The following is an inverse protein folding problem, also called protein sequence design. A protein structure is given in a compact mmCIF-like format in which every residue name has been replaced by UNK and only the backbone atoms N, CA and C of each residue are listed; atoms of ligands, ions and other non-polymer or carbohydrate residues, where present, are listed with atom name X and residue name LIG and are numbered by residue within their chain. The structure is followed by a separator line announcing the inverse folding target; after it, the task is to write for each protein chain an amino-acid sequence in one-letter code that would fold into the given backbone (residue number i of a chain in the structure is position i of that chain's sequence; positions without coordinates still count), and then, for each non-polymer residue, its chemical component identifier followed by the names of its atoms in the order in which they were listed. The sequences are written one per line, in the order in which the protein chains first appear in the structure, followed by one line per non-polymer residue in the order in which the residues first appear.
data_IF_631067833303
#
_entry.id   IF_631067833303
#
_cell.length_a   1.000
_cell.length_b   1.000
_cell.length_c   1.000
_cell.angle_alpha   90.00
_cell.angle_beta   90.00
_cell.angle_gamma   90.00
#
_symmetry.space_group_name_H-M   'P 1'
#
loop_
_entity.id
_entity.type
_entity.pdbx_description
1 polymer ?
#
# COMPACT_ATOMS: atom_id res chain seq x y z
N UNK A 1 24.72 -15.60 2.80
CA UNK A 1 23.66 -16.24 3.72
C UNK A 1 22.44 -15.56 3.54
N UNK A 2 21.74 -16.77 3.81
CA UNK A 2 20.42 -16.85 3.60
C UNK A 2 19.34 -16.38 4.63
N UNK A 3 18.70 -15.85 4.38
CA UNK A 3 17.98 -14.97 5.29
C UNK A 3 16.29 -15.33 4.93
N UNK A 4 15.32 -15.56 5.29
CA UNK A 4 14.07 -16.11 5.30
C UNK A 4 13.30 -14.93 6.30
N UNK A 5 12.45 -13.92 5.22
CA UNK A 5 12.00 -12.47 5.70
C UNK A 5 10.55 -12.91 5.37
N UNK A 6 10.02 -12.69 6.43
CA UNK A 6 8.31 -12.82 6.63
C UNK A 6 8.40 -11.64 7.11
N UNK A 7 6.46 -11.01 7.47
CA UNK A 7 6.08 -9.51 7.13
C UNK A 7 4.60 -9.80 7.42
N UNK A 8 3.84 -8.81 8.01
CA UNK A 8 2.54 -8.89 8.19
C UNK A 8 1.65 -10.19 8.06
N UNK A 9 2.22 -11.03 9.38
CA UNK A 9 1.24 -12.34 9.32
C UNK A 9 -0.44 -12.05 9.88
N UNK A 10 -0.76 -10.91 10.27
CA UNK A 10 -1.70 -10.24 10.87
C UNK A 10 -2.83 -11.92 11.79
N UNK A 11 -2.18 -12.93 12.56
CA UNK A 11 -2.94 -13.25 13.05
C UNK A 11 -4.06 -13.19 14.41
N UNK A 12 -5.14 -13.84 13.90
CA UNK A 12 -6.14 -13.25 14.67
C UNK A 12 -7.18 -14.19 14.15
N UNK A 13 -8.52 -14.16 15.02
CA UNK A 13 -9.20 -15.50 15.35
C UNK A 13 -9.91 -15.20 13.61
N UNK A 14 -10.18 -14.51 12.55
CA UNK A 14 -10.68 -14.04 11.87
C UNK A 14 -9.40 -14.24 10.48
N UNK A 15 -8.44 -14.73 10.47
CA UNK A 15 -7.37 -14.62 9.84
C UNK A 15 -6.58 -15.80 10.37
N UNK A 16 -7.25 -16.62 11.13
CA UNK A 16 -5.96 -17.86 11.90
C UNK A 16 -5.59 -18.76 10.81
N UNK A 17 -6.86 -19.41 9.82
CA UNK A 17 -6.68 -20.56 8.90
C UNK A 17 -5.80 -20.00 7.55
N UNK A 18 -5.89 -18.43 7.24
CA UNK A 18 -5.18 -18.07 6.48
C UNK A 18 -3.46 -17.98 6.86
N UNK A 19 -3.37 -17.33 8.03
CA UNK A 19 -2.33 -16.93 7.83
C UNK A 19 -1.32 -18.09 8.78
N UNK A 20 -1.60 -19.10 8.85
CA UNK A 20 -1.49 -20.44 9.36
C UNK A 20 -1.20 -21.17 8.71
N UNK A 21 -2.33 -21.79 7.02
CA UNK A 21 -1.92 -22.34 6.22
C UNK A 21 -0.73 -21.80 5.30
N UNK A 22 -0.23 -20.31 5.36
CA UNK A 22 0.61 -19.62 4.72
C UNK A 22 1.67 -19.36 5.07
N UNK A 23 1.75 -19.09 6.63
CA UNK A 23 2.89 -18.97 6.89
C UNK A 23 3.40 -20.27 7.20
N UNK A 24 2.58 -21.53 7.53
CA UNK A 24 3.34 -22.71 7.78
C UNK A 24 4.08 -23.18 6.42
N UNK A 25 3.69 -22.67 5.89
CA UNK A 25 4.74 -23.45 4.06
C UNK A 25 5.64 -22.24 4.24
N UNK A 26 5.51 -21.34 4.73
CA UNK A 26 6.42 -20.73 4.07
C UNK A 26 7.67 -20.89 5.44
N UNK A 27 6.93 -21.48 6.51
CA UNK A 27 7.94 -21.67 7.74
C UNK A 27 9.38 -23.61 7.36
N UNK A 28 8.09 -24.23 6.86
CA UNK A 28 8.73 -25.30 6.27
C UNK A 28 9.64 -25.15 4.84
N UNK A 29 9.15 -24.44 4.04
CA UNK A 29 9.94 -24.11 2.88
C UNK A 29 11.42 -23.36 3.33
N UNK A 30 10.97 -22.66 4.00
CA UNK A 30 12.74 -21.67 4.87
C UNK A 30 13.31 -23.05 5.34
N UNK A 31 12.63 -24.06 6.29
CA UNK A 31 13.67 -24.84 6.85
C UNK A 31 14.22 -25.71 5.74
N UNK A 32 13.33 -26.56 4.81
CA UNK A 32 14.00 -27.19 4.11
C UNK A 32 15.51 -26.12 2.49
N UNK A 33 15.12 -25.01 2.66
CA UNK A 33 16.03 -24.34 2.19
C UNK A 33 17.21 -23.65 2.72
N UNK A 34 17.29 -24.40 4.02
CA UNK A 34 18.30 -23.95 4.61
C UNK A 34 18.67 -22.99 5.19
N UNK A 35 17.92 -21.59 5.41
CA UNK A 35 17.81 -20.42 5.62
C UNK A 35 18.65 -20.54 6.94
N UNK A 36 19.67 -19.73 6.74
CA UNK A 36 20.46 -19.51 8.50
C UNK A 36 19.79 -18.69 9.20
N UNK A 37 18.63 -17.52 9.12
CA UNK A 37 18.27 -16.83 10.10
C UNK A 37 17.07 -16.43 9.76
N UNK A 38 15.82 -16.26 10.07
CA UNK A 38 14.83 -15.57 9.61
C UNK A 38 14.50 -14.36 10.59
N UNK A 39 13.55 -13.74 9.82
CA UNK A 39 13.59 -12.38 10.18
C UNK A 39 11.75 -11.81 9.96
N UNK A 40 11.28 -11.65 11.45
CA UNK A 40 9.46 -10.92 11.05
C UNK A 40 9.72 -9.88 10.80
N UNK A 41 9.47 -8.70 10.46
CA UNK A 41 9.57 -7.63 9.70
C UNK A 41 8.50 -6.52 10.37
N UNK A 42 7.73 -7.17 12.09
CA UNK A 42 6.57 -6.66 11.94
C UNK A 42 5.20 -6.93 11.41
N UNK A 43 3.91 -6.76 12.47
CA UNK A 43 2.97 -7.14 12.18
C UNK A 43 2.23 -8.67 12.25
N UNK A 44 3.36 -9.23 12.95
CA UNK A 44 2.82 -10.61 13.46
C UNK A 44 1.47 -11.01 13.84
N UNK A 45 0.85 -10.10 14.48
CA UNK A 45 -0.90 -10.26 14.96
C UNK A 45 -1.62 -8.68 14.92
N UNK A 46 -2.76 -9.39 14.52
CA UNK A 46 -3.81 -8.18 13.66
C UNK A 46 -3.92 -7.39 14.74
N UNK A 47 -3.83 -7.81 15.44
CA UNK A 47 -4.14 -6.47 16.80
C UNK A 47 -4.15 -7.24 18.20
N UNK A 48 -4.37 -6.63 18.96
CA UNK A 48 -4.14 -7.29 20.69
C UNK A 48 -4.83 -8.76 20.71
N UNK A 49 -4.08 -9.59 20.67
CA UNK A 49 -4.45 -11.09 21.73
C UNK A 49 -4.57 -11.01 22.85
N UNK A 50 -5.51 -11.75 23.52
CA UNK A 50 -5.71 -12.72 24.79
C UNK A 50 -4.78 -13.73 24.48
N UNK A 51 -4.27 -13.58 25.69
CA UNK A 51 -2.90 -15.01 26.06
C UNK A 51 -3.50 -16.23 25.71
N UNK A 52 -5.02 -16.54 25.73
CA UNK A 52 -5.71 -17.67 25.26
C UNK A 52 -6.32 -18.07 24.16
N UNK A 53 -5.77 -16.14 23.44
CA UNK A 53 -6.37 -16.82 22.10
C UNK A 53 -5.61 -17.82 21.11
N UNK A 54 -6.44 -18.95 20.69
CA UNK A 54 -5.86 -19.71 19.78
C UNK A 54 -4.73 -19.21 18.72
N UNK A 55 -5.14 -18.20 18.37
CA UNK A 55 -4.04 -17.37 17.00
C UNK A 55 -2.89 -17.37 17.93
N UNK A 56 -3.12 -16.49 18.76
CA UNK A 56 -1.53 -16.12 19.51
C UNK A 56 -0.99 -18.09 19.98
N UNK A 57 -1.49 -19.16 20.19
CA UNK A 57 -0.85 -19.99 20.18
C UNK A 57 -0.61 -20.54 19.09
N UNK A 58 -1.08 -20.55 18.07
CA UNK A 58 -0.63 -21.16 16.52
C UNK A 58 0.53 -20.15 16.23
N UNK A 59 0.47 -18.86 16.40
CA UNK A 59 1.41 -18.12 15.99
C UNK A 59 2.55 -18.15 17.04
N UNK A 60 2.99 -18.55 18.34
CA UNK A 60 4.06 -19.25 19.16
C UNK A 60 4.15 -20.10 18.54
N UNK A 61 3.55 -21.21 18.57
CA UNK A 61 4.23 -22.61 17.78
C UNK A 61 4.67 -22.46 16.65
N UNK A 62 4.71 -21.62 15.81
CA UNK A 62 4.99 -21.79 14.44
C UNK A 62 6.60 -20.90 14.57
N UNK A 63 6.49 -20.13 15.64
CA UNK A 63 8.02 -19.16 15.84
C UNK A 63 8.85 -20.19 16.72
N UNK A 64 8.11 -20.65 17.73
CA UNK A 64 8.83 -22.07 18.18
C UNK A 64 9.56 -22.85 17.76
N UNK A 65 8.76 -23.12 16.26
CA UNK A 65 8.81 -24.50 15.24
C UNK A 65 10.50 -23.67 14.88
N UNK A 66 10.01 -22.22 14.34
CA UNK A 66 11.24 -21.69 13.73
C UNK A 66 12.48 -21.89 14.45
N UNK A 67 12.26 -21.38 15.74
CA UNK A 67 13.69 -21.09 16.14
C UNK A 67 14.40 -22.73 16.91
N UNK A 68 13.47 -23.97 16.26
CA UNK A 68 13.93 -24.91 16.33
C UNK A 68 15.02 -25.27 15.37
N UNK A 69 15.01 -24.63 14.28
CA UNK A 69 16.17 -25.15 12.83
C UNK A 69 17.02 -23.33 12.86
N UNK A 70 16.72 -21.97 13.61
CA UNK A 70 17.04 -21.31 12.73
C UNK A 70 17.04 -19.61 14.18
N UNK A 71 18.25 -18.96 14.17
CA UNK A 71 17.88 -17.84 14.77
C UNK A 71 16.47 -17.26 14.46
N UNK A 72 16.06 -16.37 14.96
CA UNK A 72 14.44 -15.75 15.04
C UNK A 72 15.36 -14.48 15.07
N UNK A 73 14.85 -12.97 14.42
CA UNK A 73 14.91 -11.49 14.84
C UNK A 73 13.46 -11.32 14.26
N UNK A 74 12.72 -10.50 15.49
CA UNK A 74 11.34 -10.36 15.57
C UNK A 74 11.43 -8.36 16.04
N UNK A 75 10.92 -7.86 14.49
CA UNK A 75 10.57 -6.55 14.76
C UNK A 75 9.43 -5.93 15.53
N UNK A 76 9.47 -5.42 16.58
CA UNK A 76 7.85 -4.49 16.91
C UNK A 76 7.74 -3.62 15.29
N UNK A 77 6.23 -4.20 14.89
CA UNK A 77 5.43 -3.58 14.14
C UNK A 77 4.52 -2.53 15.00
N UNK A 78 3.69 -2.23 14.07
CA UNK A 78 2.66 -0.90 14.43
C UNK A 78 2.14 -1.56 16.06
N UNK A 79 1.77 -0.29 16.39
CA UNK A 79 1.11 -0.44 18.52
C UNK A 79 -0.41 -0.71 17.85
N UNK A 80 -0.75 -0.38 17.13
CA UNK A 80 -2.44 -0.80 16.82
C UNK A 80 -2.88 -2.39 16.95
N UNK A 81 -1.37 -3.26 15.81
CA UNK A 81 -1.68 -4.47 15.63
C UNK A 81 -0.79 -5.20 17.42
N UNK A 82 0.35 -4.77 17.04
CA UNK A 82 1.31 -5.24 18.18
C UNK A 82 1.61 -4.36 19.19
N UNK A 83 0.53 -4.45 20.52
CA UNK A 83 1.12 -3.59 21.57
C UNK A 83 2.16 -3.64 22.32
N UNK A 84 3.07 -2.85 22.39
CA UNK A 84 4.47 -2.49 23.06
C UNK A 84 4.55 -3.67 24.38
N UNK A 85 5.39 -4.77 24.82
CA UNK A 85 5.77 -5.60 25.08
C UNK A 85 5.38 -7.40 24.67
N UNK A 86 4.28 -6.74 23.79
CA UNK A 86 3.53 -7.77 23.22
C UNK A 86 4.68 -9.31 22.83
N UNK A 87 5.67 -9.08 22.01
CA UNK A 87 6.09 -9.96 21.09
C UNK A 87 7.68 -10.09 22.28
N UNK A 88 7.64 -9.65 23.40
CA UNK A 88 8.56 -9.98 24.60
C UNK A 88 8.64 -11.49 25.15
N UNK A 89 7.37 -11.77 24.62
CA UNK A 89 6.79 -13.10 25.34
C UNK A 89 7.35 -14.31 24.41
N UNK A 90 7.67 -13.76 23.03
CA UNK A 90 8.18 -14.89 22.38
C UNK A 90 9.90 -15.57 22.36
N UNK A 91 10.51 -14.32 23.40
CA UNK A 91 12.01 -14.78 23.53
C UNK A 91 11.91 -15.95 24.17
N UNK A 92 11.39 -15.91 25.39
CA UNK A 92 11.23 -17.15 26.44
C UNK A 92 10.33 -18.34 25.56
N UNK A 93 9.78 -18.17 24.39
CA UNK A 93 9.18 -19.64 23.86
C UNK A 93 10.38 -20.19 22.50
N UNK A 94 11.56 -19.50 22.97
CA UNK A 94 12.99 -20.20 22.11
C UNK A 94 12.93 -22.16 22.25
N UNK A 95 13.14 -22.45 20.92
CA UNK A 95 13.40 -24.01 21.36
C UNK A 95 14.96 -24.47 21.47
N UNK A 96 15.94 -24.18 20.39
CA UNK A 96 16.98 -24.19 20.18
C UNK A 96 17.84 -23.21 19.79
N UNK A 97 17.09 -22.71 18.98
CA UNK A 97 18.23 -20.87 18.52
C UNK A 97 17.24 -19.92 19.63
N UNK A 98 18.63 -18.80 19.36
CA UNK A 98 17.67 -17.78 19.86
C UNK A 98 16.75 -17.15 19.35
N UNK A 99 15.38 -16.82 20.04
CA UNK A 99 14.68 -15.50 18.97
C UNK A 99 15.09 -14.09 20.08
N UNK A 100 15.13 -13.37 19.19
CA UNK A 100 15.28 -12.07 19.21
C UNK A 100 14.35 -10.94 18.91
N UNK A 101 13.86 -9.70 19.96
CA UNK A 101 13.18 -9.09 19.45
C UNK A 101 13.60 -7.34 19.51
N UNK A 102 13.66 -6.90 18.39
CA UNK A 102 13.44 -5.93 18.30
C UNK A 102 12.63 -4.76 18.77
N UNK A 103 12.36 -4.15 19.58
CA UNK A 103 11.49 -3.16 19.88
C UNK A 103 11.96 -1.83 20.18
N UNK A 104 12.88 -1.26 19.83
CA UNK A 104 14.02 -0.38 20.06
C UNK A 104 14.56 -0.26 18.86
N UNK A 105 14.95 1.50 18.39
CA UNK A 105 16.00 1.55 17.67
C UNK A 105 17.62 1.49 18.11
N UNK A 106 18.51 -0.05 17.13
CA UNK A 106 19.43 -0.63 17.78
C UNK A 106 20.30 -1.34 16.32
N UNK A 107 21.42 -1.75 16.51
CA UNK A 107 22.44 -2.03 15.33
C UNK A 107 22.14 -3.62 16.61
N UNK A 108 22.10 -4.82 15.91
CA UNK A 108 22.16 -6.25 16.76
C UNK A 108 22.91 -6.82 16.00
N UNK A 109 23.93 -7.48 16.44
CA UNK A 109 25.02 -8.45 15.57
C UNK A 109 24.76 -10.03 15.73
N UNK A 110 24.51 -11.20 14.60
CA UNK A 110 24.87 -12.43 14.82
C UNK A 110 25.94 -13.08 14.59
N UNK A 111 26.27 -14.27 15.67
CA UNK A 111 27.37 -15.01 15.66
C UNK A 111 27.13 -16.10 16.47
N UNK A 112 27.38 -16.97 15.67
CA UNK A 112 26.85 -18.78 16.45
C UNK A 112 25.92 -19.00 16.81
N UNK A 113 24.83 -18.19 16.18
CA UNK A 113 23.27 -18.32 16.41
C UNK A 113 22.87 -17.36 17.73
N UNK A 114 23.97 -16.86 17.96
CA UNK A 114 23.81 -15.89 19.40
C UNK A 114 23.53 -14.23 18.44
N UNK A 115 22.91 -13.36 19.56
CA UNK A 115 22.20 -11.98 18.80
C UNK A 115 23.15 -10.66 20.01
N UNK A 116 23.53 -9.64 19.59
CA UNK A 116 24.69 -9.06 20.48
C UNK A 116 23.90 -7.87 20.14
N UNK A 117 23.31 -7.08 20.93
CA UNK A 117 22.91 -5.61 20.66
C UNK A 117 23.71 -4.49 21.37
N UNK A 118 23.85 -3.24 20.41
CA UNK A 118 24.36 -2.16 20.91
C UNK A 118 23.63 -1.83 22.12
N UNK A 119 24.21 -0.72 23.27
CA UNK A 119 23.48 0.04 23.72
C UNK A 119 22.87 0.98 23.56
N UNK A 120 23.13 1.38 22.56
CA UNK A 120 22.56 3.02 22.15
C UNK A 120 21.83 2.38 20.53
N UNK A 121 21.22 3.69 19.76
CA UNK A 121 21.01 3.50 18.74
C UNK A 121 21.89 2.63 17.52
N UNK A 122 23.10 2.68 17.67
CA UNK A 122 24.34 2.14 16.88
C UNK A 122 25.24 1.75 17.91
N UNK A 123 26.17 0.49 17.20
CA UNK A 123 27.32 0.32 17.89
C UNK A 123 28.04 1.80 18.47
N UNK A 124 28.71 1.64 19.58
CA UNK A 124 30.02 2.57 20.05
C UNK A 124 31.16 1.94 19.65
N UNK A 125 32.40 2.77 19.45
CA UNK A 125 33.26 2.47 19.24
C UNK A 125 33.79 0.87 19.86
N UNK A 126 33.78 1.09 20.79
CA UNK A 126 34.12 -0.54 21.89
C UNK A 126 33.66 -1.22 21.75
N UNK A 127 31.91 -1.65 21.25
CA UNK A 127 31.06 -2.34 21.12
C UNK A 127 31.41 -2.82 19.59
N UNK A 128 31.85 -1.92 18.90
CA UNK A 128 32.27 -2.08 17.04
C UNK A 128 33.18 -3.17 16.81
N UNK A 129 34.64 -2.65 17.80
CA UNK A 129 35.50 -3.35 18.30
C UNK A 129 35.23 -4.92 18.52
N UNK A 130 34.23 -4.86 19.67
CA UNK A 130 33.62 -6.18 20.07
C UNK A 130 33.30 -7.28 19.14
N UNK A 131 32.45 -6.79 18.18
CA UNK A 131 31.37 -7.30 17.18
C UNK A 131 32.37 -7.90 16.07
N UNK A 132 33.02 -6.77 15.95
CA UNK A 132 34.29 -6.91 14.82
C UNK A 132 35.56 -8.53 15.18
N UNK A 133 35.83 -8.60 16.48
CA UNK A 133 36.62 -9.44 17.14
C UNK A 133 36.22 -10.99 17.27
N UNK A 134 34.53 -10.72 17.33
CA UNK A 134 34.02 -12.50 17.78
C UNK A 134 33.78 -12.54 16.05
N UNK A 135 33.83 -11.67 15.30
CA UNK A 135 33.47 -12.12 14.01
C UNK A 135 32.11 -12.26 13.68
N UNK A 136 31.32 -11.35 13.92
CA UNK A 136 29.83 -11.64 13.31
C UNK A 136 29.74 -11.76 11.92
N UNK A 137 28.59 -12.37 11.89
CA UNK A 137 27.92 -13.05 10.57
C UNK A 137 27.46 -12.52 9.46
N UNK A 138 26.37 -11.40 10.63
CA UNK A 138 25.58 -9.84 9.99
C UNK A 138 25.19 -9.00 11.28
N UNK A 139 25.21 -7.87 10.28
CA UNK A 139 24.47 -6.96 11.58
C UNK A 139 23.63 -6.60 11.03
N UNK A 140 22.74 -6.65 11.77
CA UNK A 140 20.93 -5.89 11.97
C UNK A 140 20.93 -4.67 12.52
N UNK A 141 20.86 -3.65 11.41
CA UNK A 141 20.54 -2.05 11.52
C UNK A 141 18.41 -2.27 12.05
N UNK A 142 18.10 -2.23 13.35
CA UNK A 142 16.45 -2.50 13.42
C UNK A 142 15.85 -0.86 14.09
N UNK A 143 15.11 -0.55 13.26
CA UNK A 143 14.08 0.42 13.28
C UNK A 143 12.84 -0.18 13.12
N UNK A 144 12.22 -0.29 14.27
CA UNK A 144 11.09 -0.58 15.10
C UNK A 144 10.14 0.30 14.64
N UNK A 145 8.56 0.42 14.25
CA UNK A 145 7.71 1.13 14.37
C UNK A 145 7.85 2.31 15.67
N UNK A 146 7.93 4.04 14.93
CA UNK A 146 8.07 4.97 16.07
C UNK A 146 6.82 5.35 16.36
N UNK A 147 6.51 5.99 17.59
CA UNK A 147 5.26 6.50 18.41
C UNK A 147 5.60 8.15 17.77
N UNK A 148 5.06 8.76 16.93
CA UNK A 148 4.70 9.98 16.51
C UNK A 148 4.52 10.84 17.73
N UNK A 149 3.55 10.49 18.97
CA UNK A 149 3.46 11.51 20.32
C UNK A 149 4.69 11.29 20.50
N UNK A 150 5.63 10.26 20.86
CA UNK A 150 6.37 10.11 21.84
C UNK A 150 8.25 11.05 21.06
N UNK A 151 8.12 10.46 19.98
CA UNK A 151 8.83 11.59 19.06
C UNK A 151 8.51 13.28 18.95
N UNK A 152 7.15 13.30 19.09
CA UNK A 152 6.52 14.99 19.70
C UNK A 152 6.69 15.40 20.66
N UNK A 153 7.09 14.62 21.98
CA UNK A 153 7.20 15.10 22.83
C UNK A 153 8.73 15.77 23.53
N UNK A 154 10.00 14.45 22.62
CA UNK A 154 10.67 14.86 22.64
C UNK A 154 11.70 16.50 21.74
N UNK A 155 11.18 16.17 20.32
CA UNK A 155 11.52 17.11 19.65
C UNK A 155 10.75 18.29 19.95
N UNK A 156 9.67 18.19 20.28
CA UNK A 156 8.74 18.96 19.88
C UNK A 156 7.53 19.17 18.92
N UNK A 157 6.49 19.15 19.14
CA UNK A 157 4.87 19.13 18.51
C UNK A 157 5.14 19.79 17.39
N UNK A 158 5.42 20.85 17.05
CA UNK A 158 5.69 21.27 15.56
C UNK A 158 6.80 21.12 14.82
N UNK A 159 8.15 20.30 15.50
CA UNK A 159 9.16 20.12 14.39
C UNK A 159 8.18 18.25 14.15
N UNK A 160 7.80 17.87 15.06
CA UNK A 160 7.68 16.13 14.86
C UNK A 160 6.57 15.75 13.96
N UNK A 161 6.01 16.35 13.24
CA UNK A 161 5.07 16.17 12.08
C UNK A 161 6.19 16.12 10.65
N UNK A 162 7.34 17.28 10.21
CA UNK A 162 8.09 17.60 9.42
C UNK A 162 9.32 17.22 9.56
N UNK A 163 9.86 16.64 11.15
CA UNK A 163 10.91 16.20 11.68
C UNK A 163 10.76 14.78 11.22
N UNK A 164 10.07 13.49 11.69
CA UNK A 164 10.28 12.44 11.68
C UNK A 164 10.56 11.71 10.49
N UNK A 165 10.69 12.11 9.38
CA UNK A 165 11.59 11.67 8.04
C UNK A 165 13.14 12.46 8.65
N UNK A 166 13.33 13.15 8.71
CA UNK A 166 14.53 13.89 9.22
C UNK A 166 15.05 13.31 10.05
N UNK A 167 14.67 13.11 11.64
CA UNK A 167 15.42 11.93 12.92
C UNK A 167 15.81 10.94 11.93
N UNK A 168 14.26 10.29 11.05
CA UNK A 168 14.44 8.62 11.01
C UNK A 168 15.90 8.63 9.33
N UNK A 169 16.46 9.55 8.62
CA UNK A 169 17.29 9.96 7.96
C UNK A 169 18.76 10.06 8.54
N UNK A 170 18.66 11.09 9.59
CA UNK A 170 19.88 11.36 10.64
C UNK A 170 20.30 9.83 11.03
N UNK A 171 19.62 9.06 11.98
CA UNK A 171 19.61 7.72 12.27
C UNK A 171 20.05 7.12 10.86
N UNK A 172 19.66 6.78 10.36
CA UNK A 172 20.10 5.84 8.70
C UNK A 172 21.07 6.44 8.46
N UNK A 173 21.56 7.77 7.80
CA UNK A 173 22.80 7.66 8.06
C UNK A 173 24.01 7.78 8.82
N UNK A 174 23.68 7.91 10.61
CA UNK A 174 24.49 7.69 11.43
C UNK A 174 24.99 5.85 11.49
N UNK A 175 24.04 5.28 11.30
CA UNK A 175 23.65 3.67 10.99
C UNK A 175 24.82 3.23 9.78
N UNK A 176 24.90 3.81 8.67
CA UNK A 176 25.61 3.65 7.70
C UNK A 176 26.46 4.49 7.97
N UNK A 177 27.35 4.86 8.24
CA UNK A 177 28.84 5.22 8.89
C UNK A 177 29.51 4.00 9.30
N UNK A 178 28.49 3.09 10.24
CA UNK A 178 28.89 1.80 10.92
C UNK A 178 28.62 0.70 10.25
N UNK A 179 28.06 0.08 8.99
CA UNK A 179 27.78 -0.44 8.08
C UNK A 179 28.71 -0.35 7.25
N UNK A 180 29.06 0.79 6.83
CA UNK A 180 30.52 0.99 5.64
C UNK A 180 31.77 0.26 6.18
N UNK A 181 31.71 0.71 7.68
CA UNK A 181 33.01 -0.12 8.68
C UNK A 181 32.86 -1.58 8.50
N UNK A 182 31.69 -2.11 8.72
CA UNK A 182 31.29 -3.47 9.01
C UNK A 182 31.78 -4.03 7.69
N UNK A 183 31.09 -3.58 6.76
CA UNK A 183 31.16 -4.26 5.34
C UNK A 183 33.02 -4.20 4.80
N UNK A 184 33.65 -3.16 5.08
CA UNK A 184 34.96 -3.08 4.88
C UNK A 184 35.65 -4.12 5.59
N UNK A 185 35.49 -4.56 6.76
CA UNK A 185 36.10 -5.64 7.66
C UNK A 185 35.42 -7.07 6.97
N UNK A 186 34.42 -7.14 6.00
CA UNK A 186 33.63 -8.02 5.49
C UNK A 186 32.69 -8.74 6.37
N UNK A 187 31.57 -7.90 6.87
CA UNK A 187 30.77 -8.49 7.79
C UNK A 187 29.64 -7.68 6.96
N UNK A 188 28.44 -8.90 6.91
CA UNK A 188 26.96 -7.96 6.24
C UNK A 188 26.24 -7.13 6.78
N UNK A 189 24.97 -6.49 6.19
CA UNK A 189 25.10 -5.27 6.77
C UNK A 189 23.23 -5.60 6.63
N UNK A 190 22.38 -5.58 6.94
CA UNK A 190 21.02 -5.38 6.63
C UNK A 190 20.20 -4.82 7.78
N UNK A 191 19.30 -3.95 6.98
CA UNK A 191 17.86 -3.11 7.73
C UNK A 191 17.06 -4.20 7.45
N UNK A 192 16.30 -3.92 8.59
CA UNK A 192 15.12 -4.04 9.04
C UNK A 192 14.19 -2.89 9.66
N UNK A 193 12.78 -2.47 8.65
CA UNK A 193 11.93 -1.59 9.32
C UNK A 193 10.86 -1.93 9.25
N UNK A 194 9.53 -1.53 9.75
CA UNK A 194 7.88 -1.95 9.65
C UNK A 194 7.64 -0.15 9.47
N UNK A 195 7.16 0.14 7.83
CA UNK A 195 6.63 1.81 7.81
C UNK A 195 6.67 1.73 6.24
N UNK A 196 5.71 2.91 6.44
CA UNK A 196 6.20 3.42 4.50
C UNK A 196 6.98 3.99 3.86
N UNK A 197 7.13 3.63 2.31
CA UNK A 197 8.56 4.04 1.63
C UNK A 197 7.46 4.98 0.82
N UNK A 198 7.59 6.56 0.62
CA UNK A 198 7.76 7.01 -0.44
C UNK A 198 7.49 6.61 -2.11
N UNK A 199 6.25 6.37 -2.87
CA UNK A 199 5.91 6.18 -4.26
C UNK A 199 6.07 4.25 -4.15
N UNK A 200 5.30 3.48 -2.88
CA UNK A 200 5.30 2.24 -2.77
C UNK A 200 4.02 2.06 -3.10
N UNK A 201 3.70 0.74 -3.96
CA UNK A 201 2.19 0.60 -4.24
C UNK A 201 1.96 -0.17 -3.21
N UNK A 202 0.37 0.15 -2.96
CA UNK A 202 -0.06 -0.89 -2.04
C UNK A 202 -0.85 -1.84 -2.50
N UNK A 203 -1.35 -3.20 -1.21
CA UNK A 203 -2.04 -4.21 -2.18
C UNK A 203 -3.15 -3.72 -3.45
N UNK A 204 -3.85 -2.62 -3.25
CA UNK A 204 -5.01 -2.33 -3.96
C UNK A 204 -4.77 -1.67 -5.35
N UNK A 205 -3.03 -1.53 -5.89
CA UNK A 205 -2.38 -0.77 -6.93
C UNK A 205 -2.42 0.69 -6.81
N UNK A 206 -2.86 1.51 -5.67
CA UNK A 206 -2.40 2.54 -5.23
C UNK A 206 -1.39 3.26 -5.32
N UNK A 207 -0.89 4.09 -6.02
CA UNK A 207 0.39 4.46 -5.09
C UNK A 207 0.04 5.47 -4.22
N UNK A 208 1.28 5.07 -3.19
CA UNK A 208 0.88 6.01 -1.90
C UNK A 208 2.05 7.35 -2.60
N UNK A 209 1.66 8.60 -2.66
CA UNK A 209 1.89 10.19 -2.21
C UNK A 209 1.28 10.85 -0.94
N UNK A 210 1.73 11.89 -0.55
CA UNK A 210 2.00 12.23 0.58
C UNK A 210 3.02 12.58 2.36
N UNK A 211 2.20 12.94 2.68
CA UNK A 211 3.09 13.33 4.27
C UNK A 211 2.93 12.23 5.21
N UNK A 212 2.30 10.84 4.87
CA UNK A 212 2.37 10.13 5.63
C UNK A 212 3.69 8.93 5.49
N UNK A 213 4.19 9.01 4.39
CA UNK A 213 5.47 8.22 4.64
C UNK A 213 6.86 8.95 5.24
N UNK A 214 6.86 7.32 6.05
CA UNK A 214 8.38 7.68 7.08
C UNK A 214 9.85 7.43 6.21
N UNK A 215 10.01 6.81 5.08
CA UNK A 215 10.96 6.81 4.61
C UNK A 215 10.75 6.86 3.24
N UNK A 216 11.94 7.91 2.68
CA UNK A 216 12.52 7.78 1.49
C UNK A 216 13.38 6.43 0.84
N UNK A 217 13.47 6.28 -0.62
CA UNK A 217 14.46 5.49 -1.02
C UNK A 217 15.29 5.86 -0.76
N UNK A 218 16.12 7.18 -0.48
CA UNK A 218 17.63 8.07 -0.31
C UNK A 218 17.93 7.57 0.78
N UNK A 219 16.96 7.87 1.79
CA UNK A 219 17.38 7.69 3.19
C UNK A 219 17.75 5.98 3.46
N UNK A 220 16.93 5.09 3.35
CA UNK A 220 17.03 3.61 3.21
C UNK A 220 18.55 3.18 2.18
N UNK A 221 18.99 3.83 1.32
CA UNK A 221 20.26 3.47 0.74
C UNK A 221 21.04 4.07 1.35
N UNK A 222 20.91 5.39 2.48
CA UNK A 222 22.20 5.87 2.87
C UNK A 222 22.50 5.54 4.23
N UNK A 223 21.52 4.26 4.85
CA UNK A 223 21.93 3.38 5.54
C UNK A 223 23.11 2.14 5.17
N UNK A 224 23.36 2.17 4.13
CA UNK A 224 24.62 1.64 3.52
C UNK A 224 24.18 -0.02 3.78
N UNK A 225 23.37 -0.53 3.81
CA UNK A 225 22.80 -1.81 3.84
C UNK A 225 22.61 -3.18 3.15
N UNK A 226 23.51 -4.30 2.57
CA UNK A 226 23.63 -4.58 1.98
C UNK A 226 22.40 -5.32 1.28
N UNK A 227 21.34 -5.80 2.50
CA UNK A 227 20.19 -5.60 2.22
C UNK A 227 18.54 -5.10 2.86
N UNK A 228 17.91 -4.44 2.87
CA UNK A 228 16.89 -3.51 3.69
C UNK A 228 15.51 -4.33 3.47
N UNK A 229 15.05 -5.08 4.47
CA UNK A 229 14.03 -5.65 4.97
C UNK A 229 13.12 -5.32 5.77
N UNK A 230 11.71 -4.63 4.58
CA UNK A 230 10.25 -3.48 5.01
C UNK A 230 9.48 -4.38 5.37
N UNK A 231 8.46 -3.88 6.47
CA UNK A 231 7.30 -4.46 6.40
C UNK A 231 6.02 -3.59 6.24
N UNK A 232 5.00 -3.67 6.46
CA UNK A 232 3.72 -2.36 6.92
C UNK A 232 3.11 -2.58 5.14
N UNK A 233 4.05 -2.70 3.99
CA UNK A 233 3.25 -2.88 2.68
C UNK A 233 3.03 -4.10 2.11
N UNK A 234 1.76 -4.28 2.06
CA UNK A 234 0.71 -6.13 1.68
C UNK A 234 0.73 -6.32 0.60
N UNK A 235 2.05 -5.28 -0.51
CA UNK A 235 2.12 -5.96 -1.96
C UNK A 235 3.87 -6.25 -1.99
N UNK A 236 4.33 -7.19 -2.39
CA UNK A 236 5.45 -7.90 -2.41
C UNK A 236 6.16 -6.86 -3.70
N UNK A 237 7.56 -6.11 -3.13
CA UNK A 237 7.99 -4.88 -4.06
C UNK A 237 9.40 -4.97 -4.08
N UNK A 238 10.32 -4.42 -4.74
CA UNK A 238 11.61 -4.42 -4.27
C UNK A 238 12.31 -3.29 -5.27
N UNK A 239 13.31 -2.47 -4.61
CA UNK A 239 13.87 -1.24 -5.21
C UNK A 239 15.51 -2.02 -5.10
N UNK A 240 16.61 -1.63 -6.31
CA UNK A 240 17.93 -2.17 -6.22
C UNK A 240 18.78 -0.56 -6.56
N UNK A 241 19.83 -0.24 -5.77
CA UNK A 241 20.66 0.44 -6.11
C UNK A 241 22.08 0.07 -5.90
N UNK A 242 23.52 0.06 -6.88
CA UNK A 242 24.55 -0.53 -6.97
C UNK A 242 24.34 -1.99 -6.23
N UNK A 243 24.20 -2.50 -6.28
CA UNK A 243 23.69 -4.21 -5.91
C UNK A 243 23.27 -4.11 -4.40
N UNK A 244 22.91 -3.43 -3.75
CA UNK A 244 22.14 -2.96 -2.60
C UNK A 244 20.65 -3.25 -2.81
N UNK A 245 19.58 -4.04 -2.03
CA UNK A 245 18.11 -4.32 -2.67
C UNK A 245 17.48 -3.61 -1.36
N UNK A 246 16.29 -2.59 -1.49
CA UNK A 246 15.21 -2.78 -0.52
C UNK A 246 13.67 -3.36 -0.70
N UNK A 247 13.32 -4.33 0.04
CA UNK A 247 12.20 -4.89 -0.92
C UNK A 247 11.08 -5.53 0.86
N UNK A 248 9.78 -4.88 0.25
CA UNK A 248 8.55 -5.23 1.05
C UNK A 248 8.12 -7.24 0.23
N UNK A 249 8.34 -8.08 1.59
CA UNK A 249 8.07 -8.93 0.96
C UNK A 249 6.07 -9.47 1.05
N UNK A 250 4.81 -8.07 1.62
CA UNK A 250 3.88 -8.19 1.31
C UNK A 250 3.19 -9.15 2.44
N UNK A 251 2.12 -9.21 2.53
CA UNK A 251 1.47 -9.66 3.64
C UNK A 251 1.83 -11.63 3.23
N UNK A 252 1.96 -12.01 4.30
CA UNK A 252 2.16 -13.59 4.05
C UNK A 252 0.71 -14.57 3.39
N UNK A 253 -0.44 -13.66 4.07
CA UNK A 253 -1.55 -14.50 2.98
C UNK A 253 -2.63 -13.19 2.79
N UNK A 254 -3.50 -13.88 2.16
CA UNK A 254 -4.63 -12.26 1.67
C UNK A 254 -5.71 -12.51 2.53
N UNK A 255 -5.72 -11.58 3.69
CA UNK A 255 -6.20 -11.06 4.32
C UNK A 255 -7.54 -9.82 4.10
N UNK A 256 -7.50 -9.08 2.88
CA UNK A 256 -8.76 -8.80 2.59
C UNK A 256 -9.50 -8.70 1.20
N UNK A 257 -10.47 -8.25 0.84
CA UNK A 257 -10.95 -8.67 -0.39
C UNK A 257 -10.50 -7.33 -1.42
N UNK A 258 -9.78 -8.02 -2.67
CA UNK A 258 -8.91 -6.96 -3.56
C UNK A 258 -7.42 -6.24 -3.34
N UNK A 259 -6.99 -7.19 -2.55
CA UNK A 259 -5.70 -6.90 -2.82
C UNK A 259 -4.90 -7.64 -4.18
N UNK A 260 -3.90 -7.05 -4.58
CA UNK A 260 -3.53 -7.62 -6.10
C UNK A 260 -2.67 -8.25 -5.99
N UNK A 261 -2.13 -9.04 -6.80
CA UNK A 261 -0.83 -10.09 -7.14
C UNK A 261 -0.90 -11.11 -5.96
N UNK A 262 0.41 -12.10 -6.18
CA UNK A 262 0.14 -13.22 -5.11
C UNK A 262 0.99 -12.56 -3.94
N UNK A 263 0.92 -12.93 -2.66
CA UNK A 263 1.04 -13.69 -1.72
C UNK A 263 2.37 -14.54 -1.31
N UNK A 264 2.96 -13.51 -0.25
CA UNK A 264 4.13 -14.52 0.09
C UNK A 264 5.30 -14.04 1.30
N UNK A 265 6.44 -14.64 1.01
CA UNK A 265 7.98 -14.01 1.78
C UNK A 265 9.04 -14.14 1.00
N UNK A 266 10.10 -13.04 1.47
CA UNK A 266 11.51 -13.59 0.82
C UNK A 266 12.40 -14.23 1.23
N UNK A 267 12.99 -14.66 0.33
CA UNK A 267 14.18 -15.58 0.75
C UNK A 267 15.15 -14.71 -0.09
N UNK A 268 16.54 -14.26 0.72
CA UNK A 268 17.10 -13.72 0.65
C UNK A 268 18.65 -14.61 0.48
N UNK A 269 19.36 -13.99 -0.49
CA UNK A 269 21.08 -14.29 -0.47
C UNK A 269 21.67 -13.42 -0.55
N UNK A 270 21.98 -12.92 0.99
CA UNK A 270 23.00 -11.83 1.49
C UNK A 270 24.63 -11.99 1.70
N UNK A 271 25.10 -11.09 0.49
CA UNK A 271 26.98 -10.72 0.78
C UNK A 271 27.14 -9.47 0.90
N UNK A 272 28.77 -9.70 1.33
CA UNK A 272 28.89 -8.06 1.29
C UNK A 272 29.02 -6.95 0.26
N UNK A 273 28.66 -6.06 0.07
CA UNK A 273 27.94 -5.24 -0.90
C UNK A 273 27.14 -5.64 -2.05
N UNK A 274 26.52 -7.42 -1.89
CA UNK A 274 25.51 -7.38 -3.01
C UNK A 274 24.45 -8.72 -1.95
N UNK A 275 23.11 -8.23 -2.86
CA UNK A 275 22.19 -8.80 -1.78
C UNK A 275 21.07 -9.34 -3.23
N UNK A 276 20.46 -10.53 -3.05
CA UNK A 276 19.39 -10.54 -4.06
C UNK A 276 18.22 -11.40 -2.94
N UNK A 277 16.74 -11.01 -3.31
CA UNK A 277 15.86 -11.58 -2.90
C UNK A 277 14.60 -12.08 -3.85
N UNK A 278 14.57 -12.98 -3.54
CA UNK A 278 13.88 -14.18 -4.38
C UNK A 278 12.21 -14.51 -3.84
N UNK A 279 11.38 -13.78 -4.67
CA UNK A 279 9.63 -14.06 -3.58
C UNK A 279 9.18 -15.57 -4.28
N UNK A 280 8.79 -15.91 -2.85
CA UNK A 280 8.54 -17.42 -2.65
C UNK A 280 6.90 -17.57 -2.59
N UNK A 281 6.11 -17.42 -3.25
CA UNK A 281 4.43 -17.84 -3.40
C UNK A 281 4.10 -18.57 -2.69
N UNK A 282 3.44 -18.14 -1.20
CA UNK A 282 2.34 -18.97 -0.57
C UNK A 282 1.22 -19.81 -0.86
N UNK A 283 0.50 -20.51 -0.43
CA UNK A 283 -0.57 -21.16 -0.50
C UNK A 283 -1.58 -20.26 0.04
N UNK A 284 -1.75 -18.71 -0.08
CA UNK A 284 -2.71 -18.02 0.10
C UNK A 284 -4.28 -18.37 -1.10
N UNK A 285 -5.34 -17.68 -0.49
CA UNK A 285 -6.44 -17.96 -0.65
C UNK A 285 -7.06 -16.89 -1.74
N UNK A 286 -7.66 -17.25 -2.61
CA UNK A 286 -7.89 -16.63 -4.12
C UNK A 286 -9.17 -15.92 -4.20
N UNK A 287 -9.27 -14.55 -4.55
CA UNK A 287 -10.07 -13.69 -4.18
C UNK A 287 -10.69 -13.21 -5.48
N UNK A 288 -12.05 -13.15 -5.79
CA UNK A 288 -12.78 -12.38 -7.01
C UNK A 288 -13.33 -11.47 -6.72
N UNK A 289 -13.12 -10.29 -6.95
CA UNK A 289 -13.59 -9.15 -6.22
C UNK A 289 -14.82 -8.60 -7.90
N UNK A 290 -16.22 -8.61 -7.48
CA UNK A 290 -16.93 -8.37 -9.11
C UNK A 290 -18.15 -7.10 -8.40
N UNK A 291 -18.00 -5.86 -8.98
CA UNK A 291 -18.30 -4.58 -8.78
C UNK A 291 -19.91 -4.47 -10.09
N UNK A 292 -20.67 -3.79 -9.80
CA UNK A 292 -21.64 -3.75 -10.65
C UNK A 292 -22.20 -1.85 -10.57
N UNK A 293 -22.35 -0.95 -11.21
CA UNK A 293 -22.79 0.28 -11.29
C UNK A 293 -24.19 -0.39 -11.85
N UNK A 294 -25.35 -0.28 -10.51
CA UNK A 294 -26.39 -1.11 -11.36
C UNK A 294 -26.74 -2.32 -10.32
N UNK A 295 -27.96 -2.91 -10.95
CA UNK A 295 -28.16 -4.35 -10.29
C UNK A 295 -27.36 -5.05 -10.91
N UNK A 296 -27.39 -6.51 -10.36
CA UNK A 296 -25.62 -7.42 -10.85
C UNK A 296 -26.73 -8.27 -12.23
N UNK A 297 -25.60 -8.50 -13.31
CA UNK A 297 -25.88 -8.79 -14.53
C UNK A 297 -26.13 -10.62 -13.80
N UNK A 298 -27.17 -11.28 -14.16
CA UNK A 298 -26.89 -12.46 -13.83
C UNK A 298 -26.44 -13.54 -15.23
N UNK A 299 -26.18 -13.23 -16.07
CA UNK A 299 -25.60 -13.98 -17.00
C UNK A 299 -24.34 -14.22 -17.24
N UNK A 300 -23.58 -12.26 -17.01
CA UNK A 300 -22.49 -12.06 -16.41
C UNK A 300 -21.68 -12.90 -14.94
N UNK A 301 -22.53 -13.25 -13.79
CA UNK A 301 -22.23 -14.03 -12.93
C UNK A 301 -22.32 -15.13 -13.06
N UNK A 302 -23.24 -15.94 -13.78
CA UNK A 302 -22.98 -17.18 -14.12
C UNK A 302 -22.30 -17.72 -14.94
N UNK A 303 -21.52 -16.42 -15.57
CA UNK A 303 -20.13 -17.10 -16.58
C UNK A 303 -19.22 -16.74 -15.18
N UNK A 304 -18.80 -15.76 -14.59
CA UNK A 304 -17.82 -16.01 -13.86
C UNK A 304 -17.76 -17.52 -12.77
N UNK A 305 -18.90 -17.75 -12.11
CA UNK A 305 -19.56 -18.62 -11.03
C UNK A 305 -18.53 -20.05 -12.22
N UNK A 306 -18.58 -20.17 -13.17
CA UNK A 306 -17.70 -21.62 -13.37
C UNK A 306 -16.40 -21.62 -12.97
N UNK A 307 -15.59 -20.42 -13.03
CA UNK A 307 -14.20 -20.40 -12.06
C UNK A 307 -14.35 -19.98 -11.01
N UNK A 308 -15.47 -19.79 -10.36
CA UNK A 308 -15.22 -19.72 -8.92
C UNK A 308 -15.17 -20.84 -7.82
N UNK A 309 -14.95 -21.65 -8.34
CA UNK A 309 -15.01 -22.89 -7.33
C UNK A 309 -13.49 -22.78 -6.34
N UNK A 310 -14.13 -22.97 -5.27
CA UNK A 310 -13.38 -22.96 -4.38
C UNK A 310 -12.60 -21.70 -3.83
N UNK A 311 -12.96 -20.35 -4.46
CA UNK A 311 -12.42 -18.88 -4.56
C UNK A 311 -13.49 -18.51 -3.43
N UNK A 312 -12.95 -16.88 -2.87
CA UNK A 312 -13.49 -16.60 -1.99
C UNK A 312 -14.38 -14.86 -3.19
N UNK A 313 -15.84 -14.94 -3.28
CA UNK A 313 -16.02 -14.39 -3.94
C UNK A 313 -17.19 -12.77 -3.14
N UNK A 314 -16.03 -11.98 -3.80
CA UNK A 314 -16.85 -10.42 -3.26
C UNK A 314 -18.05 -9.92 -4.42
N UNK A 315 -18.80 -10.13 -4.02
CA UNK A 315 -19.86 -9.14 -5.22
C UNK A 315 -20.90 -7.98 -4.40
N UNK A 316 -20.43 -6.69 -4.92
CA UNK A 316 -20.60 -5.41 -4.90
C UNK A 316 -21.75 -4.67 -6.06
N UNK A 317 -22.85 -4.20 -5.52
CA UNK A 317 -23.44 -3.59 -6.54
C UNK A 317 -24.06 -1.97 -5.73
N UNK A 318 -24.32 -0.99 -6.65
CA UNK A 318 -24.45 0.27 -5.84
C UNK A 318 -25.96 0.64 -7.12
N UNK A 319 -27.50 0.19 -6.63
CA UNK A 319 -28.48 0.54 -6.96
C UNK A 319 -29.24 1.93 -6.04
N UNK A 320 -30.09 2.78 -6.64
CA UNK A 320 -30.83 3.47 -6.25
C UNK A 320 -31.86 3.06 -4.98
N UNK A 321 -32.51 3.26 -4.07
CA UNK A 321 -33.90 2.77 -3.22
C UNK A 321 -34.72 2.21 -3.47
N UNK A 322 -35.14 2.99 -4.94
CA UNK A 322 -36.33 2.39 -5.68
C UNK A 322 -35.77 0.45 -6.58
N UNK A 323 -34.76 0.84 -6.70
CA UNK A 323 -34.54 -0.42 -7.14
C UNK A 323 -33.84 -1.61 -6.00
N UNK A 324 -34.07 -1.43 -4.65
CA UNK A 324 -33.81 -1.79 -3.94
C UNK A 324 -34.23 -3.84 -4.28
N UNK A 325 -35.29 -3.86 -4.15
CA UNK A 325 -35.62 -5.33 -4.51
C UNK A 325 -35.71 -5.80 -5.91
N UNK A 326 -35.03 -5.11 -6.93
CA UNK A 326 -34.40 -5.30 -8.28
C UNK A 326 -33.93 -6.63 -8.05
N UNK A 327 -32.87 -6.86 -6.79
CA UNK A 327 -31.89 -8.17 -7.21
C UNK A 327 -32.33 -9.17 -6.12
N UNK A 328 -32.14 -10.52 -6.96
CA UNK A 328 -32.44 -11.61 -6.12
C UNK A 328 -31.34 -12.34 -5.82
N UNK A 329 -30.68 -12.31 -4.55
CA UNK A 329 -29.98 -12.57 -3.81
C UNK A 329 -29.72 -13.91 -3.29
N UNK A 330 -31.07 -15.03 -3.61
CA UNK A 330 -30.98 -16.35 -3.62
C UNK A 330 -30.01 -17.13 -4.71
N UNK A 331 -30.72 -16.02 -6.08
CA UNK A 331 -30.02 -16.78 -6.87
C UNK A 331 -28.68 -16.18 -6.94
N UNK A 332 -28.05 -15.53 -6.88
CA UNK A 332 -26.69 -14.81 -6.51
C UNK A 332 -26.32 -16.22 -5.69
N UNK A 333 -26.53 -16.34 -4.71
CA UNK A 333 -26.42 -17.36 -3.65
C UNK A 333 -25.88 -18.57 -4.53
N UNK A 334 -27.30 -19.39 -5.18
CA UNK A 334 -27.18 -20.52 -5.67
C UNK A 334 -26.12 -20.83 -7.30
N UNK A 335 -25.50 -19.84 -7.87
CA UNK A 335 -24.96 -19.53 -9.01
C UNK A 335 -22.86 -20.25 -7.72
N UNK A 336 -22.85 -19.52 -7.16
CA UNK A 336 -21.88 -19.22 -6.43
C UNK A 336 -21.62 -20.60 -5.44
N UNK A 337 -22.39 -20.85 -4.97
CA UNK A 337 -22.76 -22.62 -4.24
C UNK A 337 -21.75 -23.59 -3.67
N UNK A 338 -20.72 -23.66 -5.13
CA UNK A 338 -19.27 -24.57 -5.08
C UNK A 338 -18.05 -22.72 -4.98
N UNK A 339 -18.42 -21.72 -4.18
CA UNK A 339 -17.49 -21.24 -3.78
C UNK A 339 -17.11 -21.16 -2.23
N UNK A 340 -15.71 -20.99 -2.03
CA UNK A 340 -14.96 -21.35 -0.65
C UNK A 340 -16.14 -20.12 0.48
N UNK A 341 -16.53 -19.19 -0.31
CA UNK A 341 -16.90 -17.95 0.69
C UNK A 341 -17.75 -17.14 0.08
N UNK A 342 -19.35 -16.76 -0.33
CA UNK A 342 -19.52 -15.89 -0.59
C UNK A 342 -19.90 -14.23 -0.17
N UNK A 343 -19.51 -13.07 -0.53
CA UNK A 343 -19.84 -12.10 0.22
C UNK A 343 -20.88 -10.98 -0.38
N UNK A 344 -21.75 -10.50 -0.23
CA UNK A 344 -22.91 -10.16 -0.91
C UNK A 344 -23.06 -8.73 0.02
N UNK A 345 -22.92 -7.45 -1.14
CA UNK A 345 -22.51 -6.21 -0.72
C UNK A 345 -23.28 -5.59 -1.20
N UNK A 346 -24.97 -4.24 -0.80
CA UNK A 346 -25.80 -3.87 -1.80
C UNK A 346 -25.28 -2.42 -1.36
N UNK A 347 -25.09 -1.96 -2.14
CA UNK A 347 -24.83 -0.16 -1.73
C UNK A 347 -26.19 0.44 -2.14
N UNK A 348 -26.69 1.46 -1.09
CA UNK A 348 -28.52 1.74 -1.55
C UNK A 348 -28.04 3.18 -1.74
N UNK A 349 -28.20 3.84 -2.90
CA UNK A 349 -28.25 5.16 -2.93
C UNK A 349 -29.33 5.90 -2.57
N UNK A 350 -29.68 6.64 -1.84
CA UNK A 350 -30.59 7.66 -0.88
C UNK A 350 -31.19 8.48 -2.21
N UNK A 351 -32.72 8.21 -2.55
CA UNK A 351 -32.96 8.88 -3.83
C UNK A 351 -33.36 10.55 -3.18
N UNK A 352 -32.67 11.41 -3.25
CA UNK A 352 -32.82 12.90 -2.59
C UNK A 352 -33.26 13.71 -3.73
N UNK A 353 -35.03 13.72 -3.40
CA UNK A 353 -35.73 14.88 -4.68
C UNK A 353 -35.58 15.91 -3.67
N UNK A 354 -34.61 17.02 -4.92
CA UNK A 354 -34.43 17.80 -4.62
C UNK A 354 -35.78 18.67 -5.31
N UNK A 355 -36.90 19.30 -4.78
CA UNK A 355 -37.51 20.45 -5.68
C UNK A 355 -36.83 21.32 -6.35
N UNK A 356 -36.33 21.55 -7.32
CA UNK A 356 -35.75 23.26 -7.84
C UNK A 356 -36.57 24.31 -7.95
N UNK A 357 -36.00 24.99 -7.02
CA UNK A 357 -36.15 26.05 -6.24
C UNK A 357 -37.25 27.21 -7.09
N UNK A 358 -38.49 27.23 -6.64
CA UNK A 358 -39.22 28.42 -7.66
C UNK A 358 -40.05 27.75 -9.05
N UNK A 359 -39.77 26.52 -9.33
CA UNK A 359 -40.04 25.45 -9.98
C UNK A 359 -42.06 25.39 -10.15
N UNK A 360 -42.21 25.66 -8.58
CA UNK A 360 -43.63 25.65 -8.56
C UNK A 360 -44.67 27.45 -8.82
N UNK A 361 -43.21 28.28 -8.97
CA UNK A 361 -43.64 29.24 -9.27
C UNK A 361 -43.85 30.05 -10.65
N UNK A 362 -43.40 29.31 -11.02
CA UNK A 362 -44.12 29.32 -13.00
C UNK A 362 -44.90 28.95 -13.11
N UNK A 363 -45.93 29.64 -14.16
CA UNK A 363 -47.46 29.61 -14.47
C UNK A 363 -47.18 29.15 -15.88
N UNK A 364 -46.25 28.65 -16.66
CA UNK A 364 -46.31 28.01 -17.81
C UNK A 364 -45.24 26.76 -18.13
N UNK A 365 -45.52 25.65 -18.52
CA UNK A 365 -45.07 24.35 -18.73
C UNK A 365 -43.15 24.91 -19.28
N UNK A 366 -43.32 25.42 -20.13
CA UNK A 366 -41.80 25.68 -21.02
C UNK A 366 -41.15 26.62 -19.70
N UNK A 367 -41.50 27.43 -19.45
CA UNK A 367 -40.94 28.25 -17.68
C UNK A 367 -40.22 26.94 -16.99
N UNK A 368 -41.53 25.96 -16.84
CA UNK A 368 -41.01 24.69 -16.00
C UNK A 368 -40.13 23.74 -16.02
N UNK A 369 -39.93 23.53 -17.51
CA UNK A 369 -38.63 22.88 -18.08
C UNK A 369 -37.80 23.97 -17.70
N UNK A 370 -37.58 24.65 -18.20
CA UNK A 370 -36.20 26.14 -17.92
C UNK A 370 -35.75 25.66 -16.98
N UNK A 371 -36.43 26.16 -15.71
CA UNK A 371 -35.75 25.87 -14.68
C UNK A 371 -35.52 24.59 -13.93
N UNK A 372 -36.67 23.76 -14.60
CA UNK A 372 -35.38 22.57 -14.31
C UNK A 372 -34.41 21.73 -14.93
N UNK A 373 -34.13 22.28 -15.95
CA UNK A 373 -32.90 22.31 -17.05
C UNK A 373 -31.82 23.26 -16.29
N UNK A 374 -31.71 24.48 -16.19
CA UNK A 374 -31.14 25.32 -15.16
C UNK A 374 -30.90 24.29 -13.66
N UNK A 375 -31.32 23.77 -13.21
CA UNK A 375 -31.40 23.03 -11.73
C UNK A 375 -30.42 21.66 -12.36
N UNK A 376 -30.39 21.37 -13.06
CA UNK A 376 -29.92 20.02 -13.40
C UNK A 376 -28.68 20.16 -14.77
N UNK A 377 -28.40 20.95 -14.82
CA UNK A 377 -27.46 21.31 -16.08
C UNK A 377 -27.62 20.59 -17.38
N UNK A 378 -28.98 20.71 -17.63
CA UNK A 378 -29.39 20.40 -18.78
C UNK A 378 -29.69 21.51 -20.18
N UNK A 379 -29.80 21.29 -20.92
CA UNK A 379 -29.79 22.36 -22.51
C UNK A 379 -31.41 22.30 -22.87
N UNK A 380 -31.83 23.24 -22.65
CA UNK A 380 -33.54 23.19 -22.38
C UNK A 380 -33.97 23.43 -24.09
N UNK A 381 -33.26 23.71 -24.45
CA UNK A 381 -33.91 24.00 -26.46
C UNK A 381 -34.43 22.74 -26.67
N UNK A 382 -33.77 21.68 -26.63
CA UNK A 382 -34.24 19.98 -27.45
C UNK A 382 -35.35 19.62 -26.39
N UNK A 383 -35.64 19.84 -25.62
CA UNK A 383 -36.64 19.46 -24.48
C UNK A 383 -37.53 20.54 -24.73
N UNK A 384 -37.79 21.49 -24.78
CA UNK A 384 -39.02 22.64 -25.47
C UNK A 384 -39.25 22.66 -26.63
N UNK A 385 -38.14 22.26 -27.78
CA UNK A 385 -38.89 21.40 -29.32
C UNK A 385 -39.66 20.63 -29.02
N UNK A 386 -39.47 19.39 -28.44
CA UNK A 386 -40.00 18.08 -28.24
C UNK A 386 -41.63 18.58 -27.44
N UNK A 387 -41.36 19.43 -26.43
CA UNK A 387 -43.21 19.69 -25.75
C UNK A 387 -43.83 20.48 -26.88
N UNK A 388 -43.25 21.64 -27.53
CA UNK A 388 -44.11 21.83 -28.82
C UNK A 388 -44.28 20.68 -29.91
N UNK A 389 -43.48 20.50 -29.69
CA UNK A 389 -43.82 19.29 -30.94
C UNK A 389 -45.35 18.19 -30.04
N UNK A 390 -45.19 18.11 -28.93
CA UNK A 390 -46.46 17.00 -28.59
C UNK A 390 -47.61 18.21 -28.25
N UNK A 391 -47.58 19.22 -28.02
CA UNK A 391 -48.35 20.35 -27.67
C UNK A 391 -49.19 20.63 -29.24
N UNK A 392 -48.68 20.74 -30.44
CA UNK A 392 -49.23 20.51 -31.54
C UNK A 392 -49.15 19.91 -32.60
N UNK A 393 -48.82 18.43 -32.74
CA UNK A 393 -48.30 17.41 -33.15
C UNK A 393 -49.44 16.08 -32.40
N UNK A 394 -50.10 15.37 -33.47
CA UNK A 394 -50.87 14.19 -33.19
C UNK A 394 -49.52 13.25 -32.89
N UNK A 395 -50.40 12.02 -32.39
CA UNK A 395 -49.39 11.24 -32.31
C UNK A 395 -48.66 10.36 -33.25
N UNK A 396 -49.91 9.66 -34.24
CA UNK A 396 -49.15 9.28 -35.38
C UNK A 396 -48.12 9.91 -36.49
N UNK A 397 -48.29 11.62 -36.57
CA UNK A 397 -47.34 12.83 -37.16
C UNK A 397 -46.11 12.71 -36.47
N UNK A 398 -45.93 12.58 -35.17
CA UNK A 398 -44.93 12.45 -34.04
C UNK A 398 -44.04 11.39 -34.46
N UNK A 399 -44.93 10.16 -34.53
CA UNK A 399 -44.22 8.85 -34.99
C UNK A 399 -43.53 8.90 -36.02
N UNK A 400 -44.65 8.82 -36.88
CA UNK A 400 -43.70 9.47 -38.50
C UNK A 400 -42.33 10.03 -38.36
N UNK A 401 -42.60 11.34 -37.79
CA UNK A 401 -41.30 11.90 -37.98
C UNK A 401 -40.22 11.59 -37.64
N UNK A 402 -40.49 11.02 -36.23
CA UNK A 402 -39.11 10.43 -35.48
C UNK A 402 -38.83 8.71 -36.57
N UNK A 403 -39.57 8.09 -36.82
CA UNK A 403 -39.08 6.90 -37.66
C UNK A 403 -38.47 7.66 -39.01
N UNK A 404 -39.05 8.58 -39.49
CA UNK A 404 -38.48 9.23 -40.75
C UNK A 404 -37.15 9.65 -40.48
N UNK A 405 -36.81 10.48 -39.24
CA UNK A 405 -35.43 10.86 -39.27
C UNK A 405 -34.23 10.02 -38.62
N UNK A 406 -35.27 8.30 -37.97
CA UNK A 406 -33.74 7.31 -37.84
C UNK A 406 -33.65 6.54 -39.34
N UNK A 407 -34.52 6.46 -40.32
CA UNK A 407 -34.15 6.00 -41.23
C UNK A 407 -33.23 6.99 -42.42
N UNK A 408 -33.56 8.57 -42.03
CA UNK A 408 -32.29 9.57 -42.58
C UNK A 408 -31.29 9.32 -41.72
N UNK A 409 -31.38 9.07 -40.75
CA UNK A 409 -30.09 9.02 -40.36
C UNK A 409 -29.04 7.40 -40.58
N UNK A 410 -29.70 6.90 -40.75
CA UNK A 410 -29.48 5.11 -41.11
C UNK A 410 -28.59 5.75 -42.67
N UNK A 411 -29.47 6.12 -43.05
CA UNK A 411 -29.19 6.03 -45.25
C UNK A 411 -27.76 7.32 -44.85
N UNK A 412 -27.97 7.92 -43.93
CA UNK A 412 -26.58 9.22 -44.07
C UNK A 412 -24.90 8.66 -44.06
N UNK A 413 -24.98 7.04 -43.10
CA UNK A 413 -24.00 6.50 -42.99
C UNK A 413 -23.56 5.01 -43.76
N UNK A 414 -24.43 4.94 -44.71
CA UNK A 414 -24.53 3.87 -46.00
C UNK A 414 -24.07 4.84 -47.84
N UNK A 415 -23.67 6.12 -47.43
CA UNK A 415 -23.05 6.66 -48.89
C UNK A 415 -22.12 6.34 -49.29
N UNK A 416 -21.01 5.94 -50.23
CA UNK A 416 -19.88 5.81 -50.65
C UNK A 416 -19.38 7.41 -51.07
N UNK A 417 -17.58 7.46 -51.13
CA UNK A 417 -17.56 9.27 -51.29
C UNK A 417 -17.54 8.95 -52.83
N UNK A 418 -17.75 10.12 -53.53
CA UNK A 418 -17.86 10.38 -54.66
C UNK A 418 -17.31 11.88 -54.95
N UNK A 419 -15.82 11.74 -55.66
CA UNK A 419 -15.04 13.10 -56.26
C UNK A 419 -14.73 14.26 -55.67
N UNK A 420 -12.88 14.08 -55.64
CA UNK A 420 -12.49 15.40 -55.52
C UNK A 420 -12.52 16.15 -56.38
N UNK A 421 -12.00 18.04 -56.43
CA UNK A 421 -12.04 18.70 -57.00
C UNK A 421 -10.38 18.33 -57.42
N UNK A 422 -9.81 19.11 -57.75
CA UNK A 422 -8.50 19.29 -58.54
C UNK A 422 -8.06 20.56 -57.75
N UNK A 423 -6.50 20.53 -57.86
CA UNK A 423 -5.95 21.61 -57.33
C UNK A 423 -6.00 23.11 -57.94
N UNK A 424 -5.99 24.04 -56.84
CA UNK A 424 -5.81 25.38 -57.36
C UNK A 424 -4.42 25.63 -57.00
N UNK A 425 -3.56 26.76 -57.61
CA UNK A 425 -2.34 27.14 -57.05
C UNK A 425 -2.46 28.03 -56.11
N UNK A 426 -0.91 27.75 -55.37
CA UNK A 426 -0.67 29.12 -54.48
C UNK A 426 -0.35 30.66 -55.67
N UNK A 427 -1.12 31.01 -54.19
CA UNK A 427 -0.31 32.55 -54.38
C UNK A 427 -0.76 33.00 -52.94
N UNK A 428 -0.13 33.29 -51.88
CA UNK A 428 0.61 34.45 -50.71
C UNK A 428 -0.49 35.03 -49.64
N UNK A 429 -0.99 34.30 -48.42
CA UNK A 429 -1.51 34.42 -47.40
C UNK A 429 -0.89 34.34 -46.04
N UNK A 430 -0.26 35.10 -45.33
CA UNK A 430 0.43 35.32 -44.07
C UNK A 430 -0.07 34.21 -42.81
N UNK A 431 0.59 33.73 -42.51
CA UNK A 431 0.77 32.81 -41.31
C UNK A 431 0.10 33.50 -39.88
N UNK A 432 -1.10 32.66 -39.52
CA UNK A 432 -1.39 33.07 -38.54
C UNK A 432 -0.29 32.92 -37.32
N UNK A 433 -0.15 33.85 -36.56
CA UNK A 433 0.69 34.03 -35.00
C UNK A 433 -0.15 32.77 -33.71
N UNK A 434 1.64 32.42 -33.82
CA UNK A 434 1.65 31.96 -32.44
C UNK A 434 0.75 32.53 -31.16
N UNK A 435 -0.27 31.77 -30.53
CA UNK A 435 -0.80 32.00 -29.18
C UNK A 435 0.54 31.56 -28.39
N UNK A 436 0.78 32.43 -27.13
CA UNK A 436 1.50 31.93 -26.25
C UNK A 436 0.96 31.21 -24.95
N UNK A 437 2.19 30.32 -25.05
CA UNK A 437 1.84 28.94 -23.86
C UNK A 437 1.82 30.10 -22.45
N UNK A 438 0.64 29.51 -21.26
CA UNK A 438 1.66 30.48 -20.32
C UNK A 438 2.30 30.18 -19.66
N UNK A 439 3.15 30.99 -19.10
CA UNK A 439 4.25 30.92 -18.10
C UNK A 439 3.98 30.79 -16.97
N UNK A 440 4.63 29.32 -15.95
CA UNK A 440 4.31 28.66 -15.10
C UNK A 440 5.31 29.03 -13.92
N UNK A 441 5.72 30.29 -14.22
CA UNK A 441 7.22 30.97 -13.27
C UNK A 441 7.14 30.41 -11.98
N UNK A 442 7.89 29.31 -11.24
CA UNK A 442 8.08 28.87 -9.77
C UNK A 442 9.02 29.83 -9.32
N UNK A 443 8.42 31.01 -8.81
CA UNK A 443 9.26 31.41 -7.30
C UNK A 443 9.89 30.62 -6.52
N UNK A 444 11.13 30.25 -7.20
CA UNK A 444 12.39 30.14 -5.96
C UNK A 444 13.07 31.10 -5.13
N UNK A 445 12.55 30.96 -3.73
CA UNK A 445 13.21 31.58 -2.95
C UNK A 445 14.48 31.89 -2.32
N UNK A 446 15.78 32.23 -2.93
CA UNK A 446 16.66 32.24 -2.57
C UNK A 446 16.92 32.20 -1.24
N UNK A 447 17.44 31.18 -0.50
CA UNK A 447 18.18 31.64 0.59
C UNK A 447 19.63 32.75 0.68
N UNK A 448 20.03 33.75 1.58
CA UNK A 448 20.28 34.87 1.26
C UNK A 448 21.45 34.08 2.10
N UNK A 449 22.23 34.70 1.20
CA UNK A 449 24.11 35.00 1.18
C UNK A 449 24.15 35.22 2.92
N UNK A 450 25.35 34.31 3.55
CA UNK A 450 26.28 34.34 4.32
C UNK A 450 27.08 35.51 4.13
N UNK A 451 27.21 36.15 5.38
CA UNK A 451 28.64 36.97 5.25
C UNK A 451 29.39 37.19 6.28
N UNK A 452 30.79 37.26 6.54
CA UNK A 452 31.50 36.73 7.46
C UNK A 452 31.95 37.33 8.67
N UNK A 453 31.19 36.49 10.04
CA UNK A 453 32.56 36.78 10.68
C UNK A 453 31.71 35.84 12.31
N UNK A 454 32.18 34.81 12.92
CA UNK A 454 32.13 34.56 14.04
C UNK A 454 31.66 32.75 13.99
N UNK A 455 32.96 32.57 14.59
CA UNK A 455 33.17 30.89 14.67
C UNK A 455 32.21 30.57 15.42
N UNK A 456 31.53 29.36 15.24
CA UNK A 456 30.83 28.51 16.28
C UNK A 456 31.57 27.65 16.49
N UNK A 457 32.17 27.20 17.58
CA UNK A 457 32.06 26.55 18.50
C UNK A 457 30.57 26.05 19.00
N UNK A 458 30.58 24.34 18.50
CA UNK A 458 29.11 24.02 18.43
C UNK A 458 29.01 22.84 18.22
N UNK A 459 29.63 21.86 17.99
CA UNK A 459 29.46 20.77 17.10
C UNK A 459 29.05 19.66 18.75
N UNK A 460 29.08 19.70 19.95
CA UNK A 460 28.78 19.21 21.13
C UNK A 460 27.31 19.30 21.18
N UNK A 461 26.45 20.07 20.83
CA UNK A 461 25.04 20.88 21.47
C UNK A 461 24.31 20.22 20.48
N UNK A 462 24.32 19.61 19.75
CA UNK A 462 23.54 18.88 18.67
C UNK A 462 22.58 17.76 18.32
N UNK A 463 23.98 16.67 19.46
CA UNK A 463 23.44 14.96 19.38
C UNK A 463 22.83 14.71 21.11
N UNK A 464 22.70 15.58 21.98
CA UNK A 464 22.03 15.10 22.97
C UNK A 464 20.93 14.54 23.23
N UNK A 465 20.11 14.13 21.96
CA UNK A 465 18.60 13.59 21.94
C UNK A 465 18.89 12.49 21.72
N UNK A 466 19.85 11.80 21.53
CA UNK A 466 20.61 10.30 20.74
C UNK A 466 20.64 9.48 22.21
N UNK A 467 20.88 10.31 23.22
CA UNK A 467 21.32 9.54 24.50
C UNK A 467 19.98 9.49 25.19
N UNK A 468 19.25 10.22 25.29
CA UNK A 468 17.52 10.27 25.88
C UNK A 468 17.03 9.08 25.11
N UNK A 469 16.41 8.04 26.06
CA UNK A 469 15.95 6.68 25.33
C UNK A 469 14.41 7.36 24.97
N UNK A 470 14.06 7.86 24.12
CA UNK A 470 12.64 8.36 22.86
C UNK A 470 12.16 7.37 22.42
N UNK A 471 13.08 5.80 22.80
CA UNK A 471 11.89 4.81 22.43
C UNK A 471 11.52 3.71 23.70
N UNK A 472 11.16 4.08 25.01
CA UNK A 472 11.37 2.97 25.63
C UNK A 472 9.77 3.84 26.63
N UNK A 473 8.94 2.47 26.77
CA UNK A 473 7.55 2.32 26.87
C UNK A 473 6.30 2.37 25.94
#
# INVERSE_FOLDING_TARGET
MKIAHFSDLHYAPGNLEEADRCFGFATEHAVLMHADVAVISGDATDHRLDAHAPSLHRLARRINGLSGSMPVLMLQGTFLHEPPGTLRNFELMSATHQIYVAERVQQVSLHEGRFYASSGPVFSEDELREVLSIGADVVFTCLPTVNKGQLAAAVGAKDAATGLEGVLSDYLSAAGRINQQLRAEGVRTVGVSHGTVNGCTTEHGVTMAGFDHEFSLGSLFEAECDAFMLGHIHKAQQWERAGRVVAYPGSIGRFHYGEDGDKGYLMWDVQVGHAQADFIVTPSRETLCIDFDGPPDIQRLAAIALDATDKFVRIRWQVDEEHRQSVDREAIAALFANAAELKVEARILPVVRSRAQGISLETTIDRKIERWCEHTDVTPGPLLDRLQLLETGDAESIAARVLSNLIDSAAALESPPADRPAAIPVADIEAPAELPMPDATVEVVDSASIGPSGTPSGLAGQLSWLDDDLFAA
#
